data_IF_399106072205
#
_entry.id   IF_399106072205
#
_cell.length_a   1.000
_cell.length_b   1.000
_cell.length_c   1.000
_cell.angle_alpha   90.00
_cell.angle_beta   90.00
_cell.angle_gamma   90.00
#
_symmetry.space_group_name_H-M   'P 1'
#
loop_
_entity.id
_entity.type
_entity.pdbx_description
1 polymer ?
#
# COMPACT_ATOMS: atom_id res chain seq x y z
N UNK A 1 37.59 39.49 -9.87
CA UNK A 1 38.36 38.77 -11.09
C UNK A 1 38.23 37.19 -10.60
N UNK A 2 37.12 36.70 -10.76
CA UNK A 2 37.24 35.77 -12.50
C UNK A 2 38.08 34.58 -11.65
N UNK A 3 37.47 33.16 -11.73
CA UNK A 3 36.74 32.15 -12.59
C UNK A 3 35.81 31.69 -12.21
N UNK A 4 34.73 30.88 -12.27
CA UNK A 4 34.24 29.59 -12.98
C UNK A 4 35.12 28.47 -13.10
N UNK A 5 34.63 27.21 -13.33
CA UNK A 5 32.91 26.58 -13.34
C UNK A 5 33.03 25.09 -13.16
N UNK A 6 32.53 24.63 -12.58
CA UNK A 6 31.55 23.02 -13.13
C UNK A 6 30.79 22.54 -12.33
N UNK A 7 29.39 22.84 -12.67
CA UNK A 7 28.36 22.28 -12.08
C UNK A 7 28.44 20.50 -12.91
N UNK A 8 28.73 19.33 -12.73
CA UNK A 8 28.68 18.16 -12.85
C UNK A 8 27.42 18.02 -13.20
N UNK A 9 26.06 18.31 -13.68
CA UNK A 9 24.98 18.14 -14.34
C UNK A 9 25.33 16.17 -14.46
N UNK A 10 25.16 15.63 -13.48
CA UNK A 10 24.52 13.89 -13.57
C UNK A 10 23.48 13.54 -14.20
N UNK A 11 23.45 12.89 -15.02
CA UNK A 11 22.29 12.48 -15.61
C UNK A 11 21.40 11.94 -15.12
N UNK A 12 20.43 12.05 -15.05
CA UNK A 12 19.01 11.49 -13.91
C UNK A 12 19.08 10.12 -15.47
N UNK A 13 19.27 8.94 -15.03
CA UNK A 13 19.04 8.14 -15.82
C UNK A 13 17.30 7.62 -15.40
N UNK A 14 16.57 8.01 -15.96
CA UNK A 14 15.12 7.34 -16.01
C UNK A 14 15.35 5.95 -16.75
N UNK A 15 15.37 5.01 -15.43
CA UNK A 15 14.75 3.83 -15.17
C UNK A 15 13.43 2.97 -16.43
N UNK A 16 14.68 2.92 -17.28
CA UNK A 16 13.46 2.36 -19.05
C UNK A 16 12.70 1.02 -18.63
N UNK A 17 11.44 1.61 -17.92
CA UNK A 17 10.55 0.37 -17.95
C UNK A 17 9.93 -0.91 -19.12
N UNK A 18 11.30 -1.02 -19.64
CA UNK A 18 10.39 -1.52 -21.27
C UNK A 18 10.45 -3.12 -21.12
N UNK A 19 10.55 -3.59 -19.41
CA UNK A 19 10.01 -4.90 -18.83
C UNK A 19 8.96 -4.97 -18.58
N UNK A 20 7.96 -4.04 -18.73
CA UNK A 20 6.31 -4.10 -18.57
C UNK A 20 5.21 -4.37 -19.34
N UNK A 21 6.26 -4.41 -21.01
CA UNK A 21 5.21 -4.74 -22.30
C UNK A 21 4.39 -6.32 -22.32
N UNK A 22 4.64 -6.96 -20.92
CA UNK A 22 4.13 -8.07 -21.16
C UNK A 22 2.33 -8.34 -21.01
N UNK A 23 1.66 -8.17 -22.26
CA UNK A 23 0.08 -8.97 -21.85
C UNK A 23 0.32 -10.34 -21.41
N UNK A 24 -0.06 -10.71 -20.24
CA UNK A 24 -0.43 -11.89 -20.16
C UNK A 24 -1.78 -12.58 -20.95
N UNK A 25 -1.70 -13.44 -21.53
CA UNK A 25 -2.47 -13.95 -21.96
C UNK A 25 -2.50 -15.49 -22.70
N UNK A 26 -3.16 -16.10 -22.76
CA UNK A 26 -3.31 -17.75 -23.64
C UNK A 26 -3.11 -17.67 -25.10
N UNK A 27 -1.84 -17.35 -25.57
CA UNK A 27 -2.06 -17.33 -26.83
C UNK A 27 -2.15 -19.10 -27.61
N UNK A 28 -3.26 -18.99 -28.53
CA UNK A 28 -3.34 -20.62 -29.17
C UNK A 28 -2.53 -20.06 -30.53
N UNK A 29 -1.30 -20.78 -30.74
CA UNK A 29 -1.02 -21.00 -31.87
C UNK A 29 -1.80 -20.95 -32.97
N UNK A 30 -2.05 -20.21 -33.84
CA UNK A 30 -2.82 -20.63 -34.93
C UNK A 30 -1.66 -21.10 -35.60
N UNK A 31 -1.50 -23.08 -36.17
CA UNK A 31 -0.57 -22.95 -36.77
C UNK A 31 -1.10 -22.75 -38.50
N UNK A 32 -0.47 -21.83 -38.89
CA UNK A 32 -0.91 -21.30 -40.27
C UNK A 32 0.45 -22.32 -41.13
N UNK A 33 -0.89 -23.00 -41.60
CA UNK A 33 0.40 -24.22 -42.75
C UNK A 33 1.44 -24.16 -43.38
N UNK A 34 2.52 -23.70 -43.61
CA UNK A 34 3.21 -23.54 -44.44
C UNK A 34 3.15 -25.22 -45.26
N UNK A 35 2.26 -24.97 -46.34
CA UNK A 35 2.14 -25.85 -47.34
C UNK A 35 3.16 -25.50 -48.24
N UNK A 36 4.23 -26.23 -48.85
CA UNK A 36 4.90 -26.63 -49.38
C UNK A 36 3.97 -26.50 -50.83
N UNK A 37 4.19 -25.46 -51.48
CA UNK A 37 3.78 -25.36 -53.54
C UNK A 37 4.79 -26.10 -54.21
N UNK A 38 4.76 -26.86 -54.54
CA UNK A 38 5.35 -27.24 -56.13
C UNK A 38 4.88 -26.75 -57.10
N UNK A 39 6.08 -26.69 -58.07
CA UNK A 39 5.73 -25.63 -59.55
C UNK A 39 4.64 -25.96 -60.06
N UNK A 40 4.08 -25.91 -61.10
CA UNK A 40 3.51 -25.58 -62.92
C UNK A 40 2.94 -24.34 -63.54
N UNK A 41 3.50 -24.68 -64.10
CA UNK A 41 3.41 -23.32 -65.51
C UNK A 41 1.93 -23.24 -66.12
N UNK A 42 1.56 -22.03 -66.60
CA UNK A 42 0.89 -21.31 -67.61
C UNK A 42 -0.38 -20.49 -67.29
N UNK A 43 -0.56 -19.28 -67.90
CA UNK A 43 -1.66 -18.61 -67.88
C UNK A 43 -1.04 -17.02 -68.18
N UNK A 44 -1.14 -16.76 -69.14
CA UNK A 44 -1.08 -15.44 -70.19
C UNK A 44 -2.35 -14.47 -69.08
N UNK A 45 -1.89 -13.13 -69.00
CA UNK A 45 -2.82 -12.29 -69.36
C UNK A 45 -2.95 -10.93 -68.02
N UNK A 46 -2.04 -9.94 -68.51
CA UNK A 46 -2.77 -8.41 -68.48
C UNK A 46 -1.80 -7.41 -67.73
N UNK A 47 -1.79 -6.42 -68.12
CA UNK A 47 -0.73 -5.43 -68.13
C UNK A 47 -1.89 -4.28 -66.90
N UNK A 48 -1.19 -4.51 -66.06
CA UNK A 48 -1.57 -3.07 -64.77
C UNK A 48 0.01 -2.95 -64.16
N UNK A 49 -0.23 -1.42 -64.34
CA UNK A 49 1.35 -0.70 -63.57
C UNK A 49 1.22 -0.50 -62.33
N UNK A 50 1.34 -1.63 -61.63
CA UNK A 50 1.86 -1.91 -60.51
C UNK A 50 3.27 -0.89 -59.69
N UNK A 51 3.32 0.05 -59.28
CA UNK A 51 4.43 0.69 -58.83
C UNK A 51 4.80 -0.36 -57.55
N UNK A 52 6.50 -0.70 -57.95
CA UNK A 52 7.15 -1.43 -57.12
C UNK A 52 6.77 -1.14 -55.76
N UNK A 53 6.20 -1.56 -54.98
CA UNK A 53 6.17 -1.43 -53.57
C UNK A 53 7.41 -2.18 -52.92
N UNK A 54 8.60 -1.52 -52.94
CA UNK A 54 9.81 -2.08 -52.52
C UNK A 54 9.24 -2.42 -51.26
N UNK A 55 9.63 -3.81 -51.23
CA UNK A 55 9.49 -4.72 -50.38
C UNK A 55 10.59 -4.08 -48.66
N UNK A 56 10.03 -2.98 -48.20
CA UNK A 56 10.65 -2.28 -46.87
C UNK A 56 10.38 -3.56 -45.88
N UNK A 57 11.56 -4.22 -45.86
CA UNK A 57 11.48 -5.45 -45.01
C UNK A 57 10.85 -4.66 -43.51
N UNK A 58 10.01 -4.88 -42.98
CA UNK A 58 9.68 -4.70 -41.23
C UNK A 58 10.80 -4.52 -40.57
N UNK A 59 11.13 -2.83 -40.10
CA UNK A 59 12.62 -2.66 -39.31
C UNK A 59 13.66 -2.25 -39.81
N UNK A 60 13.75 -2.00 -41.34
CA UNK A 60 14.84 -1.80 -42.28
C UNK A 60 14.85 -0.19 -42.29
N UNK A 61 14.01 0.70 -41.64
CA UNK A 61 14.83 2.02 -41.62
C UNK A 61 14.88 2.69 -39.99
N UNK A 62 14.75 1.46 -39.10
CA UNK A 62 15.15 1.78 -37.98
C UNK A 62 16.57 2.40 -37.16
N UNK A 63 17.02 3.37 -36.75
CA UNK A 63 18.48 4.15 -36.15
C UNK A 63 18.91 2.71 -35.72
N UNK A 64 20.02 2.17 -36.57
CA UNK A 64 20.74 1.19 -35.74
C UNK A 64 21.74 2.16 -34.58
N UNK A 65 21.81 1.50 -33.21
CA UNK A 65 22.49 2.11 -32.20
C UNK A 65 23.98 1.86 -32.70
N UNK A 66 24.30 3.06 -32.53
CA UNK A 66 25.60 3.04 -32.99
C UNK A 66 27.43 2.62 -32.06
N UNK A 67 28.00 2.29 -31.91
CA UNK A 67 29.23 0.89 -31.49
C UNK A 67 29.45 1.86 -29.82
N UNK A 68 29.63 2.71 -29.69
CA UNK A 68 29.54 3.33 -28.34
C UNK A 68 28.55 2.93 -27.63
N UNK A 69 26.91 2.81 -27.77
CA UNK A 69 25.72 2.57 -27.26
C UNK A 69 25.77 1.08 -26.85
N UNK A 70 26.37 0.31 -28.13
CA UNK A 70 26.44 -1.09 -28.48
C UNK A 70 27.54 -1.82 -26.60
N UNK A 71 28.74 -1.01 -26.91
CA UNK A 71 29.50 -1.25 -26.33
C UNK A 71 29.38 -1.19 -24.54
N UNK A 72 28.52 -0.01 -24.38
CA UNK A 72 27.88 0.57 -23.03
C UNK A 72 26.40 -0.71 -22.78
N UNK A 73 25.84 -0.77 -23.43
CA UNK A 73 24.81 -2.37 -23.23
C UNK A 73 25.35 -3.32 -22.80
N UNK A 74 26.50 -4.10 -23.47
CA UNK A 74 27.67 -4.95 -23.32
C UNK A 74 27.71 -4.86 -22.16
N UNK A 75 28.56 -3.41 -21.68
CA UNK A 75 29.33 -3.54 -20.27
C UNK A 75 27.69 -3.71 -19.05
N UNK A 76 26.63 -2.94 -19.06
CA UNK A 76 25.83 -3.57 -18.59
C UNK A 76 25.47 -4.68 -18.03
N UNK A 77 25.24 -5.11 -19.22
CA UNK A 77 24.70 -6.62 -19.33
C UNK A 77 25.72 -7.46 -18.66
N UNK A 78 26.77 -7.37 -18.64
CA UNK A 78 27.99 -8.05 -18.22
C UNK A 78 28.20 -7.92 -16.41
N UNK A 79 27.85 -6.41 -16.52
CA UNK A 79 27.36 -6.26 -14.77
C UNK A 79 26.15 -6.82 -14.16
N UNK A 80 24.82 -6.71 -14.94
CA UNK A 80 23.90 -7.56 -14.45
C UNK A 80 24.30 -8.99 -14.09
N UNK A 81 24.76 -9.45 -15.74
CA UNK A 81 25.18 -11.04 -15.21
C UNK A 81 25.86 -11.33 -14.10
N UNK A 82 27.31 -10.60 -13.99
CA UNK A 82 28.01 -10.58 -12.43
C UNK A 82 27.24 -10.40 -11.32
N UNK A 83 26.19 -9.64 -11.13
CA UNK A 83 25.35 -8.99 -10.19
C UNK A 83 24.41 -10.67 -9.72
N UNK A 84 23.72 -11.37 -10.70
CA UNK A 84 22.95 -11.96 -10.91
C UNK A 84 23.78 -13.57 -10.50
N UNK A 85 25.02 -13.83 -10.41
CA UNK A 85 25.59 -15.05 -10.41
C UNK A 85 26.49 -14.88 -8.92
N UNK A 86 26.52 -13.66 -8.26
CA UNK A 86 26.82 -13.12 -6.87
C UNK A 86 25.60 -13.43 -6.02
N UNK A 87 24.72 -13.35 -6.62
CA UNK A 87 23.31 -13.08 -5.94
C UNK A 87 22.86 -15.16 -5.80
N UNK A 88 23.66 -15.72 -7.17
CA UNK A 88 23.02 -17.26 -6.88
C UNK A 88 24.41 -17.74 -5.87
N UNK A 89 25.38 -17.42 -5.87
CA UNK A 89 26.34 -18.36 -4.91
C UNK A 89 25.92 -17.97 -3.70
N UNK A 90 25.52 -16.55 -3.37
CA UNK A 90 24.90 -16.21 -1.64
C UNK A 90 23.50 -17.18 -1.34
N UNK A 91 22.39 -17.72 -2.46
CA UNK A 91 21.58 -18.41 -2.34
C UNK A 91 21.80 -19.91 -1.69
N UNK A 92 22.88 -20.44 -2.55
CA UNK A 92 23.19 -21.72 -2.83
C UNK A 92 24.01 -22.00 -1.57
N UNK A 93 24.47 -20.87 -0.78
CA UNK A 93 25.20 -20.90 0.51
C UNK A 93 26.58 -21.11 0.14
N UNK A 94 27.30 -20.52 -0.65
CA UNK A 94 28.65 -20.33 -1.13
C UNK A 94 29.78 -19.55 -0.68
N UNK A 95 28.37 -18.35 -0.51
CA UNK A 95 28.89 -17.19 0.41
C UNK A 95 28.31 -17.34 1.85
N UNK A 96 29.26 -17.24 3.27
CA UNK A 96 27.97 -16.88 3.95
C UNK A 96 27.26 -15.71 4.46
N UNK A 97 26.11 -15.35 5.19
CA UNK A 97 25.59 -14.00 4.97
C UNK A 97 26.41 -13.37 6.06
N UNK A 98 27.42 -13.38 6.77
CA UNK A 98 28.62 -12.69 7.27
C UNK A 98 29.42 -11.53 6.24
N UNK A 99 29.48 -12.20 5.14
CA UNK A 99 30.48 -11.99 4.12
C UNK A 99 29.78 -10.74 3.33
N UNK A 100 28.64 -10.74 3.09
CA UNK A 100 27.49 -9.86 1.97
C UNK A 100 26.68 -9.04 3.14
N UNK A 101 26.39 -9.83 4.66
CA UNK A 101 25.51 -8.74 4.57
C UNK A 101 26.05 -7.44 5.88
N UNK A 102 25.83 -6.45 5.29
CA UNK A 102 26.58 -5.34 6.38
C UNK A 102 25.50 -4.45 7.24
N UNK A 103 24.21 -4.91 7.12
CA UNK A 103 23.22 -4.09 8.56
C UNK A 103 23.03 -5.05 9.69
N UNK A 104 23.65 -6.35 9.62
CA UNK A 104 23.53 -7.43 10.79
C UNK A 104 21.98 -8.00 10.74
N UNK A 105 21.12 -7.48 9.70
CA UNK A 105 19.84 -7.68 10.06
C UNK A 105 19.21 -8.92 9.32
N UNK A 106 20.08 -8.74 8.26
CA UNK A 106 19.51 -10.10 7.49
C UNK A 106 19.49 -11.60 7.69
N UNK A 107 18.76 -12.40 7.12
CA UNK A 107 18.31 -13.79 7.30
C UNK A 107 18.45 -14.86 6.16
N UNK A 108 18.53 -16.11 5.76
CA UNK A 108 19.24 -16.82 4.48
C UNK A 108 17.38 -17.41 4.83
N UNK A 109 17.34 -17.92 6.06
CA UNK A 109 15.75 -18.59 6.05
C UNK A 109 14.38 -19.24 5.38
N UNK A 110 14.25 -17.94 5.00
CA UNK A 110 12.85 -17.61 3.98
C UNK A 110 13.31 -17.53 2.33
N UNK A 111 14.89 -16.72 2.28
CA UNK A 111 14.53 -16.48 0.76
C UNK A 111 14.48 -17.28 -0.55
N UNK A 112 13.38 -17.40 -1.48
CA UNK A 112 13.17 -18.01 -2.06
C UNK A 112 13.91 -17.94 -3.79
N UNK A 113 14.47 -17.04 -3.98
CA UNK A 113 15.40 -16.96 -5.27
C UNK A 113 16.34 -15.95 -4.78
N UNK A 114 17.36 -15.75 -5.99
CA UNK A 114 18.62 -15.27 -5.90
C UNK A 114 18.51 -13.82 -5.71
N UNK A 115 17.93 -12.96 -6.21
CA UNK A 115 17.20 -11.75 -5.98
C UNK A 115 17.07 -11.54 -4.46
N UNK A 116 16.78 -11.97 -3.69
CA UNK A 116 16.11 -11.74 -2.26
C UNK A 116 17.49 -11.95 -1.24
N UNK A 117 18.61 -12.48 -2.29
CA UNK A 117 20.11 -12.47 -1.49
C UNK A 117 20.62 -10.96 -1.40
N UNK A 118 20.38 -9.92 -1.06
CA UNK A 118 20.28 -8.53 -1.54
C UNK A 118 20.44 -7.96 -0.12
N UNK A 119 21.53 -7.44 0.59
CA UNK A 119 21.34 -7.07 1.82
C UNK A 119 20.67 -5.36 1.38
N UNK A 120 20.12 -4.86 2.49
CA UNK A 120 19.34 -3.56 2.47
C UNK A 120 20.20 -2.75 2.38
N UNK A 121 21.05 -2.56 2.27
CA UNK A 121 22.46 -1.60 2.18
C UNK A 121 23.00 -1.40 0.41
N UNK A 122 22.37 -3.01 0.03
CA UNK A 122 22.76 -2.85 -1.40
C UNK A 122 21.79 -2.24 -2.33
N UNK A 123 21.00 -1.82 -1.56
CA UNK A 123 19.98 -1.28 -2.49
C UNK A 123 19.62 0.12 -2.03
N UNK A 124 20.11 1.40 -3.24
CA UNK A 124 20.11 2.47 -3.16
C UNK A 124 19.35 3.46 -2.41
N UNK A 125 17.54 2.97 -2.76
CA UNK A 125 16.31 3.57 -1.83
C UNK A 125 16.21 3.30 -0.97
N UNK A 126 16.89 1.80 -0.21
CA UNK A 126 16.83 1.69 1.06
C UNK A 126 18.11 2.30 2.01
N UNK A 127 18.90 2.32 1.39
CA UNK A 127 20.05 3.83 1.95
C UNK A 127 19.61 5.05 2.39
N UNK A 128 18.76 5.58 0.50
CA UNK A 128 18.26 7.06 1.09
C UNK A 128 17.59 6.57 2.08
N UNK A 129 16.33 5.94 1.97
CA UNK A 129 15.40 5.86 3.23
C UNK A 129 15.85 5.81 4.55
N UNK A 130 16.93 5.18 4.98
CA UNK A 130 17.59 4.94 6.57
C UNK A 130 18.02 6.24 6.33
N UNK A 131 18.73 6.96 5.42
CA UNK A 131 19.34 8.36 5.78
C UNK A 131 18.47 9.80 5.54
N UNK A 132 17.09 9.67 5.30
CA UNK A 132 16.35 10.40 5.25
C UNK A 132 16.45 11.18 7.17
N UNK A 133 16.02 12.68 6.32
CA UNK A 133 16.71 13.81 8.21
C UNK A 133 15.16 13.70 9.45
N UNK A 134 14.22 13.02 8.57
CA UNK A 134 13.28 12.81 9.97
C UNK A 134 13.56 11.04 10.35
N UNK A 135 13.58 10.13 9.55
CA UNK A 135 14.04 8.91 10.05
C UNK A 135 15.38 8.80 11.34
N UNK A 136 16.06 9.86 10.77
CA UNK A 136 17.31 9.83 11.77
C UNK A 136 16.98 10.88 12.89
N UNK A 137 16.40 11.90 12.71
CA UNK A 137 15.69 12.70 14.03
C UNK A 137 14.80 11.55 14.89
N UNK A 138 13.64 11.10 14.24
CA UNK A 138 13.49 9.68 15.08
C UNK A 138 13.80 8.68 16.14
N UNK A 139 15.21 8.29 15.51
CA UNK A 139 16.49 7.44 16.01
C UNK A 139 16.86 7.92 17.10
N UNK A 140 17.25 9.43 16.84
CA UNK A 140 17.66 9.95 17.64
C UNK A 140 16.84 10.35 19.54
N UNK A 141 15.54 10.00 19.05
CA UNK A 141 14.75 10.69 20.26
C UNK A 141 14.95 9.09 20.45
N UNK A 142 14.56 9.01 21.70
CA UNK A 142 14.06 7.43 22.76
C UNK A 142 12.86 6.82 21.37
N UNK A 143 12.82 5.30 21.01
CA UNK A 143 11.67 5.05 20.24
C UNK A 143 10.53 5.10 20.51
N UNK A 144 9.51 6.16 20.43
CA UNK A 144 8.37 5.92 21.16
C UNK A 144 7.90 4.56 20.94
N UNK A 145 7.56 3.60 21.92
CA UNK A 145 7.56 2.39 22.61
C UNK A 145 5.58 2.56 21.76
N UNK A 146 5.70 2.26 20.26
CA UNK A 146 4.37 1.65 20.01
C UNK A 146 4.05 0.55 20.41
N UNK A 147 3.46 0.56 21.69
CA UNK A 147 3.10 -0.04 22.58
C UNK A 147 1.67 0.05 21.88
N UNK A 148 0.67 -0.82 21.23
CA UNK A 148 -0.10 -0.68 20.25
C UNK A 148 -1.64 -1.17 21.71
N UNK A 149 -1.23 -1.04 22.77
CA UNK A 149 -2.08 -0.68 23.54
C UNK A 149 -1.55 0.02 24.78
N UNK A 150 -1.08 0.88 24.61
CA UNK A 150 -0.31 2.00 25.72
C UNK A 150 -1.63 2.04 26.41
N UNK A 151 -3.11 2.27 26.03
CA UNK A 151 -3.93 2.64 26.85
C UNK A 151 -5.00 1.18 27.76
N UNK A 152 -4.04 0.22 27.75
CA UNK A 152 -4.56 -0.74 28.46
C UNK A 152 -5.95 -1.90 27.70
N UNK A 153 -6.66 -1.07 27.20
CA UNK A 153 -7.88 -1.57 26.68
C UNK A 153 -8.32 -1.67 25.17
N UNK A 154 -6.94 -1.72 24.69
CA UNK A 154 -7.05 -1.69 23.36
C UNK A 154 -6.88 -3.57 22.89
N UNK A 155 -7.56 -4.20 22.19
CA UNK A 155 -7.53 -5.56 21.69
C UNK A 155 -7.63 -5.92 19.95
N UNK A 156 -7.39 -6.68 19.85
CA UNK A 156 -7.14 -7.25 18.16
C UNK A 156 -8.50 -8.38 17.88
N UNK A 157 -8.98 -8.73 18.80
CA UNK A 157 -9.52 -9.85 18.12
C UNK A 157 -10.67 -9.30 17.45
N UNK A 158 -11.31 -8.31 17.40
CA UNK A 158 -12.42 -7.84 16.23
C UNK A 158 -11.57 -6.78 15.31
N UNK A 159 -10.67 -6.76 15.16
CA UNK A 159 -10.16 -5.88 14.42
C UNK A 159 -10.00 -6.34 12.88
N UNK A 160 -10.00 -5.82 11.36
CA UNK A 160 -10.68 -6.33 10.37
C UNK A 160 -9.49 -6.01 9.37
N UNK A 161 -8.42 -4.68 9.43
CA UNK A 161 -6.98 -4.40 8.78
C UNK A 161 -6.73 -3.65 9.41
N UNK A 162 -5.43 -3.19 8.79
CA UNK A 162 -4.38 -2.26 9.79
C UNK A 162 -4.54 -0.51 9.80
N UNK A 163 -5.95 -0.28 9.45
CA UNK A 163 -6.49 0.82 9.51
C UNK A 163 -7.17 1.03 11.14
N UNK A 164 -7.07 0.12 11.43
CA UNK A 164 -8.34 -0.53 13.00
C UNK A 164 -6.92 -0.30 14.01
N UNK A 165 -5.99 -0.47 13.66
CA UNK A 165 -5.17 -0.73 14.82
C UNK A 165 -4.13 0.26 15.75
N UNK A 166 -4.99 1.23 15.64
CA UNK A 166 -4.48 2.75 16.53
C UNK A 166 -4.47 2.87 17.81
N UNK A 167 -4.12 3.12 18.67
CA UNK A 167 -4.68 3.35 19.83
C UNK A 167 -4.92 4.53 20.32
N UNK A 168 -6.20 4.65 21.26
CA UNK A 168 -6.52 6.13 21.41
C UNK A 168 -5.84 7.17 21.96
N UNK A 169 -4.70 6.60 22.58
CA UNK A 169 -3.25 7.40 23.03
C UNK A 169 -2.44 8.27 21.92
N UNK A 170 -2.81 7.14 20.35
CA UNK A 170 -1.76 8.35 19.99
C UNK A 170 -2.20 8.33 18.95
N UNK A 171 -3.91 9.30 18.93
CA UNK A 171 -4.82 10.13 18.51
C UNK A 171 -5.08 11.19 19.19
N UNK A 172 -4.69 12.21 18.61
CA UNK A 172 -4.43 13.42 18.80
C UNK A 172 -5.97 14.18 19.56
N UNK A 173 -7.28 13.70 19.03
CA UNK A 173 -8.24 13.77 19.37
C UNK A 173 -8.71 13.11 19.80
N UNK A 174 -8.50 12.05 20.61
CA UNK A 174 -8.81 11.25 21.50
C UNK A 174 -8.33 11.38 22.92
N UNK A 175 -6.80 12.32 22.88
CA UNK A 175 -6.37 12.85 23.60
C UNK A 175 -6.97 14.08 24.34
N UNK A 176 -7.10 14.79 23.65
CA UNK A 176 -7.91 15.84 23.86
C UNK A 176 -9.07 16.17 24.54
N UNK A 177 -10.30 14.95 24.23
CA UNK A 177 -11.49 14.96 24.83
C UNK A 177 -10.88 13.76 25.74
N UNK A 178 -10.37 13.56 26.15
CA UNK A 178 -9.86 12.46 27.39
C UNK A 178 -9.06 13.63 28.34
N UNK A 179 -9.02 14.86 27.90
CA UNK A 179 -8.38 16.13 28.81
C UNK A 179 -9.52 17.26 29.06
N UNK A 180 -10.39 17.05 28.68
CA UNK A 180 -11.31 17.94 28.44
C UNK A 180 -11.69 18.59 30.17
N UNK A 181 -12.09 19.56 30.04
CA UNK A 181 -12.26 20.58 31.68
C UNK A 181 -13.38 19.87 32.21
N UNK A 182 -14.59 19.11 31.31
CA UNK A 182 -15.61 19.07 32.39
C UNK A 182 -15.60 17.20 32.83
N UNK A 183 -14.71 16.62 32.33
CA UNK A 183 -14.55 15.19 32.82
C UNK A 183 -13.71 15.22 34.56
N UNK A 184 -12.80 16.34 34.77
CA UNK A 184 -12.44 16.22 36.46
C UNK A 184 -14.04 16.32 37.41
N UNK A 185 -15.00 17.03 36.83
CA UNK A 185 -16.06 17.45 37.88
C UNK A 185 -16.90 15.91 38.11
N UNK A 186 -16.64 14.95 36.78
CA UNK A 186 -17.42 13.64 36.88
C UNK A 186 -16.40 12.68 37.28
N UNK A 187 -14.77 12.78 37.59
CA UNK A 187 -13.90 12.23 38.13
C UNK A 187 -13.06 12.06 38.78
N UNK A 188 -12.69 12.27 39.57
CA UNK A 188 -11.28 11.99 40.78
C UNK A 188 -10.29 12.63 39.82
N UNK A 189 -10.19 11.46 38.61
CA UNK A 189 -8.69 11.42 38.14
C UNK A 189 -8.94 11.29 36.21
N UNK A 190 -8.36 11.72 35.98
CA UNK A 190 -8.70 11.65 33.83
C UNK A 190 -8.12 10.01 33.42
N UNK A 191 -9.17 9.59 32.49
CA UNK A 191 -9.27 8.15 32.17
C UNK A 191 -8.07 8.13 31.26
N UNK A 192 -7.43 6.87 31.58
CA UNK A 192 -6.74 6.26 30.53
C UNK A 192 -6.57 5.90 29.32
N UNK A 193 -8.19 5.57 28.95
CA UNK A 193 -8.50 5.43 27.82
C UNK A 193 -9.92 6.05 27.65
N UNK A 194 -10.39 6.27 25.99
CA UNK A 194 -10.89 7.05 25.63
C UNK A 194 -12.39 6.00 25.91
N UNK A 195 -12.47 4.43 26.10
CA UNK A 195 -13.44 4.14 26.51
C UNK A 195 -13.99 4.22 27.93
N UNK A 196 -13.35 4.48 28.65
CA UNK A 196 -13.11 4.86 30.17
C UNK A 196 -14.02 6.74 30.01
N UNK A 197 -13.98 7.01 28.90
CA UNK A 197 -14.39 8.84 28.77
C UNK A 197 -15.86 8.66 29.54
N UNK A 198 -16.18 9.35 30.37
CA UNK A 198 -17.83 9.55 31.16
C UNK A 198 -18.86 9.25 30.35
N UNK A 199 -18.87 9.60 29.01
CA UNK A 199 -20.00 9.84 28.08
C UNK A 199 -19.91 8.49 27.24
N UNK A 200 -18.37 7.72 27.26
CA UNK A 200 -18.65 6.77 26.05
C UNK A 200 -19.09 5.95 26.23
N UNK A 201 -20.05 5.27 27.22
CA UNK A 201 -21.02 4.29 27.53
C UNK A 201 -22.14 4.78 26.95
N UNK A 202 -23.28 5.72 27.84
CA UNK A 202 -23.74 6.24 27.02
C UNK A 202 -23.88 7.06 25.43
N UNK A 203 -22.92 7.36 24.93
CA UNK A 203 -23.07 7.56 23.80
C UNK A 203 -22.81 6.67 22.49
N UNK A 204 -22.09 5.81 23.05
CA UNK A 204 -21.54 5.00 22.13
C UNK A 204 -22.10 3.17 22.07
N UNK A 205 -22.63 2.61 23.72
CA UNK A 205 -22.70 1.60 24.01
C UNK A 205 -24.57 0.95 24.43
N UNK A 206 -25.47 2.34 24.54
CA UNK A 206 -26.27 2.44 25.34
C UNK A 206 -27.43 2.50 24.21
N UNK A 207 -28.39 1.25 23.98
CA UNK A 207 -28.97 0.91 22.52
C UNK A 207 -30.10 2.51 22.68
N UNK A 208 -30.82 3.06 23.85
CA UNK A 208 -32.07 3.97 23.77
C UNK A 208 -30.97 5.13 23.45
N UNK A 209 -29.91 5.46 23.80
CA UNK A 209 -28.93 6.77 23.42
C UNK A 209 -28.91 6.78 21.70
N UNK A 210 -28.18 5.55 21.50
CA UNK A 210 -28.18 5.13 19.79
C UNK A 210 -29.15 5.09 19.05
N UNK A 211 -30.68 4.77 19.88
CA UNK A 211 -31.75 4.72 18.85
C UNK A 211 -32.16 6.18 18.38
N UNK A 212 -32.42 7.12 19.67
CA UNK A 212 -32.46 8.66 19.61
C UNK A 212 -31.44 9.22 18.66
N UNK A 213 -30.11 9.38 18.82
CA UNK A 213 -29.27 9.50 17.68
C UNK A 213 -29.48 9.33 16.16
N UNK A 214 -29.90 8.34 16.13
CA UNK A 214 -29.75 7.49 14.51
C UNK A 214 -30.16 8.89 13.78
N UNK A 215 -31.12 8.91 14.15
CA UNK A 215 -32.53 10.49 13.31
C UNK A 215 -31.35 11.57 12.61
N UNK A 216 -30.13 11.69 13.33
CA UNK A 216 -29.67 12.97 13.06
C UNK A 216 -28.54 13.01 11.90
N UNK A 217 -28.16 11.21 11.82
CA UNK A 217 -27.27 11.22 10.85
C UNK A 217 -28.09 10.69 9.28
N UNK A 218 -27.03 11.55 8.58
CA UNK A 218 -27.46 11.09 7.12
C UNK A 218 -26.52 10.59 6.20
N UNK A 219 -26.79 9.55 4.92
CA UNK A 219 -26.04 8.94 3.90
C UNK A 219 -25.17 10.06 3.38
N UNK A 220 -24.21 9.69 2.46
CA UNK A 220 -23.58 10.65 1.62
C UNK A 220 -24.15 11.21 0.83
N UNK A 221 -25.39 10.35 0.41
CA UNK A 221 -26.72 11.06 -0.43
C UNK A 221 -27.40 11.98 0.29
N UNK A 222 -27.34 12.43 1.34
CA UNK A 222 -27.99 13.28 2.05
C UNK A 222 -29.16 12.80 2.72
N UNK A 223 -29.71 10.78 2.48
CA UNK A 223 -30.96 10.75 3.07
C UNK A 223 -30.79 10.22 4.34
N UNK A 224 -32.08 10.67 4.82
CA UNK A 224 -32.03 9.80 6.64
C UNK A 224 -31.93 8.60 6.81
N UNK A 225 -30.34 8.78 7.67
CA UNK A 225 -30.27 7.50 8.20
C UNK A 225 -31.22 6.75 8.66
N UNK A 226 -31.44 5.19 7.76
CA UNK A 226 -32.55 4.17 8.30
C UNK A 226 -31.93 2.61 8.27
N UNK A 227 -32.64 2.19 9.54
CA UNK A 227 -32.06 0.76 9.49
C UNK A 227 -31.80 -0.14 8.28
N UNK A 228 -30.75 -0.78 7.93
CA UNK A 228 -30.99 -1.26 7.09
C UNK A 228 -30.08 -2.91 7.60
N UNK A 229 -30.20 -4.29 7.75
CA UNK A 229 -29.74 -5.13 7.77
C UNK A 229 -30.41 -5.08 9.24
N UNK A 230 -29.54 -6.50 10.01
CA UNK A 230 -29.88 -6.64 11.59
C UNK A 230 -29.70 -5.37 12.33
N UNK A 231 -30.84 -5.20 13.02
CA UNK A 231 -30.68 -4.61 14.63
C UNK A 231 -28.67 -3.73 15.20
N UNK A 232 -28.14 -5.55 15.43
CA UNK A 232 -26.87 -5.21 15.74
C UNK A 232 -25.88 -4.12 14.77
N UNK A 233 -25.70 -4.64 13.37
CA UNK A 233 -25.56 -3.64 12.33
C UNK A 233 -25.47 -2.34 12.03
N UNK A 234 -27.09 -1.88 12.66
CA UNK A 234 -27.63 -0.82 12.94
C UNK A 234 -26.82 -0.09 14.01
N UNK A 235 -26.49 -1.27 15.39
CA UNK A 235 -26.46 -0.67 16.46
C UNK A 235 -24.76 0.07 16.21
N UNK A 236 -23.97 -0.81 15.77
CA UNK A 236 -22.73 -1.10 15.37
C UNK A 236 -22.46 0.36 14.89
N UNK A 237 -23.29 0.72 13.31
CA UNK A 237 -22.93 1.72 12.76
C UNK A 237 -23.39 2.97 13.09
N UNK A 238 -24.52 3.08 13.77
CA UNK A 238 -24.78 4.67 14.65
C UNK A 238 -23.34 4.44 15.84
N UNK A 239 -22.82 3.99 16.54
CA UNK A 239 -22.08 3.74 17.67
C UNK A 239 -20.81 4.31 17.45
N UNK A 240 -20.59 4.03 15.76
CA UNK A 240 -18.91 4.40 14.76
C UNK A 240 -19.30 6.33 14.98
N UNK A 241 -20.50 6.14 14.32
CA UNK A 241 -20.36 7.78 14.08
C UNK A 241 -20.15 8.43 15.67
N UNK A 242 -21.25 8.09 16.25
CA UNK A 242 -21.52 8.56 17.98
C UNK A 242 -20.20 8.69 18.54
N UNK A 243 -18.94 7.92 18.35
CA UNK A 243 -17.59 7.94 19.01
C UNK A 243 -17.13 8.92 17.69
N UNK A 244 -17.09 9.07 16.60
CA UNK A 244 -16.55 10.35 15.46
C UNK A 244 -17.32 11.40 16.07
N UNK A 245 -18.27 11.91 16.96
CA UNK A 245 -19.34 12.93 17.22
C UNK A 245 -18.63 13.24 18.62
N UNK A 246 -18.22 12.38 19.57
CA UNK A 246 -18.15 12.34 20.71
C UNK A 246 -16.23 12.84 20.64
N UNK A 247 -15.81 13.05 20.05
CA UNK A 247 -14.21 12.97 19.69
C UNK A 247 -14.07 14.13 18.66
N UNK A 248 -14.51 14.12 17.67
CA UNK A 248 -13.98 14.87 16.58
C UNK A 248 -15.41 15.90 16.30
N UNK A 249 -16.41 16.32 16.84
CA UNK A 249 -17.69 16.71 16.72
C UNK A 249 -18.78 16.80 15.75
N UNK A 250 -17.93 17.43 14.46
CA UNK A 250 -18.55 17.00 12.95
C UNK A 250 -17.42 17.03 12.02
N UNK A 251 -17.67 15.84 11.74
CA UNK A 251 -16.28 15.31 10.52
C UNK A 251 -17.29 15.34 9.24
N UNK A 252 -17.02 16.13 8.69
CA UNK A 252 -17.88 16.68 7.43
C UNK A 252 -18.11 15.02 6.42
N UNK A 253 -17.60 14.86 5.25
CA UNK A 253 -17.28 14.36 3.90
C UNK A 253 -16.33 12.78 4.71
N UNK A 254 -15.40 13.57 5.45
CA UNK A 254 -14.28 12.66 5.86
C UNK A 254 -14.83 11.47 6.35
N UNK A 255 -13.98 10.38 6.53
CA UNK A 255 -14.13 9.34 7.12
C UNK A 255 -12.52 9.07 7.90
N UNK A 256 -13.07 8.85 9.40
CA UNK A 256 -12.24 8.89 10.09
C UNK A 256 -11.94 7.34 10.85
N UNK A 257 -11.05 6.36 11.12
CA UNK A 257 -11.29 5.35 11.50
C UNK A 257 -11.00 5.68 13.36
N UNK A 258 -11.66 4.82 13.71
CA UNK A 258 -11.55 4.37 15.11
C UNK A 258 -10.39 3.77 15.67
N UNK A 259 -9.88 4.08 17.11
CA UNK A 259 -8.92 3.30 18.10
C UNK A 259 -9.55 2.44 17.60
N UNK A 260 -8.76 0.97 17.85
CA UNK A 260 -8.82 -0.39 18.52
C UNK A 260 -9.66 -0.66 19.72
N UNK A 261 -8.85 0.27 20.96
CA UNK A 261 -10.29 -0.29 22.37
C UNK A 261 -11.44 0.37 21.71
N UNK A 262 -12.05 1.59 20.68
CA UNK A 262 -13.28 1.60 20.67
C UNK A 262 -14.22 0.46 19.61
N UNK A 263 -13.19 0.09 18.82
CA UNK A 263 -13.96 -0.92 17.92
C UNK A 263 -13.89 -2.19 19.42
N UNK A 264 -13.31 -2.26 19.56
CA UNK A 264 -13.49 -4.02 20.27
C UNK A 264 -14.43 -3.50 21.34
N UNK A 265 -15.01 -2.17 22.10
CA UNK A 265 -15.68 -2.27 23.24
C UNK A 265 -17.10 -2.35 22.24
N UNK A 266 -17.07 -1.45 21.12
CA UNK A 266 -18.34 -1.64 20.30
C UNK A 266 -18.72 -2.91 19.78
N UNK A 267 -17.87 -3.58 19.19
CA UNK A 267 -18.27 -5.09 18.47
C UNK A 267 -18.22 -5.99 19.64
N UNK A 268 -17.95 -5.85 20.92
CA UNK A 268 -17.91 -6.65 21.75
C UNK A 268 -19.25 -6.64 22.02
N UNK A 269 -20.01 -5.35 22.56
CA UNK A 269 -21.85 -5.08 22.56
C UNK A 269 -22.08 -5.58 21.64
N UNK A 270 -21.91 -5.42 20.28
CA UNK A 270 -23.11 -5.77 19.53
C UNK A 270 -22.47 -6.59 18.42
N UNK A 271 -22.44 -8.13 18.63
CA UNK A 271 -22.18 -9.07 18.20
C UNK A 271 -22.72 -9.21 16.59
N UNK A 272 -22.41 -9.82 15.51
CA UNK A 272 -23.08 -10.24 14.64
C UNK A 272 -23.66 -11.49 15.28
N UNK A 273 -25.09 -11.33 14.79
CA UNK A 273 -26.28 -12.88 14.95
C UNK A 273 -26.90 -13.65 14.10
N UNK A 274 -27.03 -12.85 12.82
CA UNK A 274 -27.08 -13.75 11.45
C UNK A 274 -26.09 -14.34 10.52
N UNK A 275 -26.31 -15.41 10.18
CA UNK A 275 -25.57 -16.60 9.48
C UNK A 275 -24.80 -15.54 8.12
N UNK A 276 -23.58 -16.12 8.59
CA UNK A 276 -22.81 -14.87 6.96
C UNK A 276 -22.66 -12.94 7.70
N UNK A 277 -23.09 -12.83 8.87
CA UNK A 277 -22.85 -11.52 8.82
C UNK A 277 -21.82 -11.33 9.41
N UNK A 278 -20.53 -10.68 8.88
CA UNK A 278 -19.63 -10.62 9.67
C UNK A 278 -18.69 -9.02 10.03
N UNK A 279 -17.88 -8.96 10.83
CA UNK A 279 -17.42 -7.48 11.14
C UNK A 279 -16.63 -7.00 9.69
N UNK A 280 -17.33 -5.45 9.03
CA UNK A 280 -16.91 -5.14 7.82
C UNK A 280 -15.58 -4.24 8.63
N UNK A 281 -14.40 -4.24 7.83
CA UNK A 281 -13.42 -3.39 8.37
C UNK A 281 -13.51 -1.77 8.02
N UNK A 282 -12.59 -0.66 8.22
CA UNK A 282 -12.49 0.25 7.89
C UNK A 282 -12.07 0.86 6.30
N UNK A 283 -12.68 1.38 5.34
CA UNK A 283 -12.33 1.04 3.93
C UNK A 283 -11.91 3.17 3.99
N UNK A 284 -10.90 3.01 3.31
CA UNK A 284 -10.49 4.65 2.82
C UNK A 284 -11.37 4.99 1.25
N UNK A 285 -12.08 5.63 1.23
CA UNK A 285 -13.06 5.75 0.16
C UNK A 285 -11.72 6.51 -0.77
N UNK A 286 -11.28 5.89 -1.61
CA UNK A 286 -10.41 6.46 -2.54
C UNK A 286 -11.34 7.58 -3.08
N UNK A 287 -10.78 8.76 -3.10
CA UNK A 287 -11.53 9.78 -3.83
C UNK A 287 -11.12 9.66 -5.42
N UNK A 288 -12.45 9.06 -6.22
CA UNK A 288 -11.73 9.11 -7.65
C UNK A 288 -11.91 10.72 -7.74
N UNK A 289 -11.10 11.68 -7.99
CA UNK A 289 -11.26 12.77 -8.57
C UNK A 289 -11.56 12.91 -9.69
#
# INVERSE_FOLDING_TARGET
MSSKSSDSDRPSVSDDDSEFNYIPGNYSLIESEIMEASDSENGEGDKDQHTSCVDVEPYSSEPVADEEWIAEYRLRQAEKEQRLASLKDRLVGKESLSNWCSCGNCNITFLQNANECCCCQDMEKCVEALSDEWVLQDLETAPKSYSRRSCGNCSITFLQNANECSCCKDMEKCVESLSDEWIPQDMETAPKCITLHPAFNTVCLDRWSLRLASGKFRTIDKRSYQQTGSDEAFMRNVAYREFIHLVYDRVGKNRIPLPACAYHAIRSKFQPKEKGEHFIGFQDEEMDD
#
